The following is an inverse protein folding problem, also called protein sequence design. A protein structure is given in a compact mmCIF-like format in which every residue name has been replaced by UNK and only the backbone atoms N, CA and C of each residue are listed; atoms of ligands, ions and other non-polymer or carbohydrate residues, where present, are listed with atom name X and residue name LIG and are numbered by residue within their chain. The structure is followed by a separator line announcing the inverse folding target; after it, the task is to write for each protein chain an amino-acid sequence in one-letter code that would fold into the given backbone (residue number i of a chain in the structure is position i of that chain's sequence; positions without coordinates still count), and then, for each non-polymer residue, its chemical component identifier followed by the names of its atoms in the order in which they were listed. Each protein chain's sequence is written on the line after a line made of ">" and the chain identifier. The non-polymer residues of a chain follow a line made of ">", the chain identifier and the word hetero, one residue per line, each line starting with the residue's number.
data_IF_009778400103
#
_entry.id   IF_009778400103
#
_cell.length_a   1.000
_cell.length_b   1.000
_cell.length_c   1.000
_cell.angle_alpha   90.00
_cell.angle_beta   90.00
_cell.angle_gamma   90.00
#
_symmetry.space_group_name_H-M   'P 1'
#
loop_
_entity.id
_entity.type
_entity.pdbx_description
1 polymer ?
#
# COMPACT_ATOMS: atom_id res chain seq x y z
N UNK A 1 -14.36 0.39 -40.49
CA UNK A 1 -14.59 -0.62 -39.57
C UNK A 1 -14.39 -0.11 -38.22
N UNK A 2 -13.06 -0.06 -38.07
CA UNK A 2 -12.30 -0.01 -36.92
C UNK A 2 -11.91 1.83 -35.90
N UNK A 3 -12.95 2.72 -36.97
CA UNK A 3 -12.90 3.76 -35.83
C UNK A 3 -14.10 3.93 -35.31
N UNK A 4 -15.16 3.37 -36.13
CA UNK A 4 -16.77 3.76 -35.42
C UNK A 4 -16.70 2.71 -33.74
N UNK A 5 -15.63 1.20 -33.59
CA UNK A 5 -15.50 0.52 -32.33
C UNK A 5 -14.88 1.24 -31.52
N UNK A 6 -14.61 2.36 -31.72
CA UNK A 6 -13.36 3.16 -30.53
C UNK A 6 -14.50 4.36 -30.06
N UNK A 7 -15.38 4.63 -30.63
CA UNK A 7 -16.96 5.19 -29.82
C UNK A 7 -17.46 4.85 -29.26
N UNK A 8 -17.86 3.29 -28.79
CA UNK A 8 -18.49 2.83 -27.85
C UNK A 8 -18.37 2.93 -26.79
N UNK A 9 -19.33 3.19 -25.95
CA UNK A 9 -19.01 3.79 -24.60
C UNK A 9 -20.10 2.05 -23.79
N UNK A 10 -19.38 1.44 -23.37
CA UNK A 10 -20.08 0.16 -22.30
C UNK A 10 -19.91 0.55 -20.70
N UNK A 11 -20.57 -0.30 -20.26
CA UNK A 11 -20.46 0.22 -18.46
C UNK A 11 -19.24 -0.12 -18.16
N UNK A 12 -18.53 0.18 -16.85
CA UNK A 12 -17.06 -0.33 -16.77
C UNK A 12 -17.67 -1.49 -16.02
N UNK A 13 -16.33 -2.52 -16.23
CA UNK A 13 -16.36 -3.78 -15.08
C UNK A 13 -16.85 -4.08 -14.16
N UNK A 14 -16.75 -3.47 -13.10
CA UNK A 14 -17.21 -3.25 -11.71
C UNK A 14 -18.31 -2.92 -11.65
N UNK A 15 -19.10 -2.29 -12.71
CA UNK A 15 -20.62 -2.02 -12.80
C UNK A 15 -21.82 -3.02 -12.02
N UNK A 16 -20.96 -4.40 -11.48
CA UNK A 16 -21.79 -5.10 -10.88
C UNK A 16 -21.56 -5.16 -9.73
N UNK A 17 -20.41 -4.06 -8.92
CA UNK A 17 -20.13 -3.81 -8.04
C UNK A 17 -20.47 -2.65 -7.58
N UNK A 18 -21.19 -1.80 -8.15
CA UNK A 18 -21.79 -0.64 -8.00
C UNK A 18 -21.52 0.64 -8.70
N UNK A 19 -20.64 0.49 -9.59
CA UNK A 19 -20.13 1.40 -10.25
C UNK A 19 -20.45 1.60 -11.69
N UNK A 20 -21.42 3.12 -11.77
CA UNK A 20 -22.14 3.55 -12.30
C UNK A 20 -21.51 4.20 -13.99
N UNK A 21 -19.97 4.00 -14.37
CA UNK A 21 -19.62 4.85 -14.78
C UNK A 21 -19.18 4.05 -16.27
N UNK A 22 -19.26 4.72 -17.40
CA UNK A 22 -19.18 4.44 -18.86
C UNK A 22 -17.53 4.56 -19.07
N UNK A 23 -17.22 3.72 -19.78
CA UNK A 23 -15.85 3.64 -20.59
C UNK A 23 -15.84 2.84 -22.04
N UNK A 24 -14.51 3.77 -22.14
CA UNK A 24 -14.55 3.48 -24.14
C UNK A 24 -14.24 1.60 -24.69
N UNK A 25 -15.07 1.06 -25.11
CA UNK A 25 -15.26 -0.01 -25.91
C UNK A 25 -13.55 -0.52 -26.34
N UNK A 26 -12.56 -1.28 -25.81
CA UNK A 26 -11.40 -2.13 -26.49
C UNK A 26 -10.52 -0.97 -25.90
N UNK A 27 -10.28 -0.01 -24.99
CA UNK A 27 -9.24 0.58 -24.68
C UNK A 27 -9.18 -0.11 -23.16
N UNK A 28 -7.59 -0.60 -22.83
CA UNK A 28 -7.57 -0.46 -21.91
C UNK A 28 -7.91 0.73 -20.69
N UNK A 29 -8.79 0.20 -19.93
CA UNK A 29 -9.47 1.79 -18.87
C UNK A 29 -8.30 2.03 -18.06
N UNK A 30 -7.46 2.89 -17.80
CA UNK A 30 -7.22 3.22 -16.59
C UNK A 30 -8.06 3.35 -15.66
N UNK A 31 -9.24 3.78 -15.49
CA UNK A 31 -10.80 4.17 -14.97
C UNK A 31 -10.31 2.04 -14.28
N UNK A 32 -10.99 1.41 -15.17
CA UNK A 32 -11.40 0.68 -14.68
C UNK A 32 -10.15 -0.74 -14.05
N UNK A 33 -8.91 -0.66 -14.15
CA UNK A 33 -7.85 -1.02 -13.56
C UNK A 33 -7.73 -0.44 -12.15
N UNK A 34 -7.50 0.89 -12.17
CA UNK A 34 -7.02 1.82 -10.80
C UNK A 34 -7.60 2.80 -10.30
N UNK A 35 -8.77 3.79 -11.05
CA UNK A 35 -9.45 4.66 -11.03
C UNK A 35 -10.55 4.85 -10.27
N UNK A 36 -11.25 3.19 -10.60
CA UNK A 36 -12.54 3.12 -10.17
C UNK A 36 -12.38 2.15 -8.02
N UNK A 37 -13.11 3.37 -7.83
CA UNK A 37 -13.32 2.83 -6.21
C UNK A 37 -14.07 1.73 -6.03
N UNK A 38 -14.76 1.03 -7.15
CA UNK A 38 -15.25 -0.92 -6.85
C UNK A 38 -13.99 -0.99 -8.08
N UNK A 39 -12.73 -0.98 -7.67
CA UNK A 39 -11.58 -1.86 -7.78
C UNK A 39 -11.30 -2.59 -6.71
N UNK A 40 -11.31 -4.14 -6.92
CA UNK A 40 -10.95 -4.62 -5.59
C UNK A 40 -9.52 -4.44 -5.77
N UNK A 41 -9.36 -4.98 -3.94
CA UNK A 41 -8.07 -4.91 -3.64
C UNK A 41 -7.63 -6.48 -3.43
N UNK A 42 -6.51 -6.72 -3.15
CA UNK A 42 -6.10 -8.29 -2.57
C UNK A 42 -5.54 -8.01 -1.16
N UNK A 43 -6.01 -9.00 -0.30
CA UNK A 43 -5.19 -9.61 0.95
C UNK A 43 -3.86 -9.10 1.27
N UNK A 44 -3.48 -8.32 1.58
CA UNK A 44 -1.66 -8.38 2.26
C UNK A 44 -1.13 -8.98 2.54
N UNK A 45 -1.86 -10.02 3.35
CA UNK A 45 -1.48 -11.59 3.81
C UNK A 45 -1.49 -12.50 2.76
N UNK A 46 0.15 -12.53 1.83
CA UNK A 46 -0.02 -13.48 0.18
C UNK A 46 0.26 -15.07 0.61
N UNK A 47 1.33 -15.46 2.01
CA UNK A 47 1.26 -16.66 1.73
C UNK A 47 0.33 -17.68 1.67
N UNK A 48 -0.88 -17.38 2.75
CA UNK A 48 -1.90 -18.01 2.19
C UNK A 48 -3.74 -17.62 2.06
N UNK A 49 -3.47 -16.48 1.54
CA UNK A 49 -4.55 -16.08 1.83
C UNK A 49 -4.77 -15.41 0.48
N UNK A 50 -5.78 -15.73 -0.61
CA UNK A 50 -6.43 -15.07 -1.99
C UNK A 50 -7.58 -14.65 -1.84
N UNK A 51 -7.99 -13.52 -0.65
CA UNK A 51 -9.10 -12.82 -0.54
C UNK A 51 -8.92 -12.05 -1.55
N UNK A 52 -9.91 -11.30 -2.13
CA UNK A 52 -10.22 -9.98 -2.96
C UNK A 52 -11.11 -9.62 -2.68
N UNK A 53 -11.35 -7.81 -2.20
CA UNK A 53 -12.38 -7.66 -1.82
C UNK A 53 -12.69 -6.33 -2.33
N UNK A 54 -13.80 -5.28 -2.20
CA UNK A 54 -13.35 -3.68 -2.26
C UNK A 54 -12.74 -3.14 -0.62
N UNK A 55 -11.85 -2.25 -0.97
CA UNK A 55 -11.01 -1.38 0.00
C UNK A 55 -11.68 -0.99 1.06
N UNK A 56 -13.14 -0.92 1.50
CA UNK A 56 -13.64 -1.23 2.68
C UNK A 56 -13.96 -2.41 3.42
N UNK A 57 -13.79 -3.32 2.09
CA UNK A 57 -13.85 -4.71 2.96
C UNK A 57 -12.71 -5.58 3.45
N UNK A 58 -11.36 -5.17 2.81
CA UNK A 58 -10.40 -5.88 3.30
C UNK A 58 -9.80 -5.70 4.45
N UNK A 59 -10.39 -4.29 5.16
CA UNK A 59 -9.85 -4.84 6.72
C UNK A 59 -10.55 -5.50 7.68
N UNK A 60 -11.75 -5.67 7.61
CA UNK A 60 -13.09 -6.29 8.04
C UNK A 60 -12.20 -8.19 7.37
N UNK A 61 -12.47 -8.26 6.50
CA UNK A 61 -11.81 -9.95 6.45
C UNK A 61 -10.42 -9.60 6.62
N UNK A 62 -9.48 -8.52 7.31
CA UNK A 62 -7.95 -8.99 8.08
C UNK A 62 -8.00 -9.57 9.20
N UNK A 63 -9.08 -8.25 10.00
CA UNK A 63 -9.31 -8.26 11.48
C UNK A 63 -10.20 -9.67 11.95
N UNK A 64 -10.51 -10.15 10.93
CA UNK A 64 -11.69 -11.65 11.62
C UNK A 64 -10.36 -13.10 11.11
N UNK A 65 -9.90 -13.20 9.67
CA UNK A 65 -9.03 -14.17 9.22
C UNK A 65 -7.74 -13.90 9.27
N UNK A 66 -7.32 -12.90 10.37
CA UNK A 66 -5.73 -13.08 10.35
C UNK A 66 -5.57 -12.68 11.62
N UNK A 67 -4.26 -13.37 12.51
CA UNK A 67 -3.94 -13.47 13.69
C UNK A 67 -3.36 -11.83 13.44
N UNK A 68 -3.86 -10.71 14.61
CA UNK A 68 -3.66 -9.13 14.46
C UNK A 68 -1.98 -9.57 15.70
N UNK A 69 -0.65 -9.26 15.49
CA UNK A 69 0.49 -8.56 15.89
C UNK A 69 0.23 -7.23 16.58
N UNK A 70 0.62 -7.33 17.75
CA UNK A 70 0.59 -6.10 18.75
C UNK A 70 0.93 -5.14 17.92
N UNK A 71 2.17 -5.09 17.46
CA UNK A 71 2.41 -3.85 16.70
C UNK A 71 2.38 -3.87 15.46
N UNK A 72 0.77 -4.04 15.23
CA UNK A 72 0.59 -3.92 13.37
C UNK A 72 -0.59 -2.46 13.96
N UNK A 73 -0.98 -2.09 15.25
CA UNK A 73 -1.93 -0.67 15.58
C UNK A 73 -0.84 0.47 15.64
N UNK A 74 -1.59 1.69 14.67
CA UNK A 74 -0.78 2.76 14.98
C UNK A 74 -2.41 3.93 15.11
N UNK A 75 -1.16 5.32 15.35
CA UNK A 75 -2.16 6.62 15.28
C UNK A 75 -1.72 7.17 14.38
N UNK A 76 -2.84 8.03 13.26
CA UNK A 76 -2.13 9.34 12.55
C UNK A 76 -1.26 10.36 13.44
N UNK A 77 -0.52 11.44 12.59
CA UNK A 77 0.50 12.14 13.11
C UNK A 77 1.45 11.81 14.22
N UNK A 78 1.71 10.51 14.85
CA UNK A 78 2.38 10.25 15.80
C UNK A 78 3.39 9.34 15.79
N UNK A 79 4.38 9.17 15.72
CA UNK A 79 5.57 8.56 15.15
C UNK A 79 5.84 7.35 16.79
N UNK A 80 6.15 6.46 15.64
CA UNK A 80 5.54 4.92 16.34
C UNK A 80 7.37 4.04 16.19
N UNK A 81 7.90 3.36 17.16
CA UNK A 81 8.73 2.36 16.61
C UNK A 81 8.23 0.98 15.70
N UNK A 82 8.54 0.35 14.90
CA UNK A 82 8.20 -0.05 13.85
C UNK A 82 9.44 -1.68 13.78
N UNK A 83 9.00 -2.76 14.08
CA UNK A 83 9.84 -3.70 14.40
C UNK A 83 9.79 -4.75 13.15
N UNK A 84 10.46 -4.79 11.83
CA UNK A 84 10.09 -5.96 10.89
C UNK A 84 11.62 -6.47 10.65
N UNK A 85 11.50 -7.91 10.52
CA UNK A 85 12.70 -8.99 10.20
C UNK A 85 12.29 -8.62 9.07
N UNK A 86 13.53 -8.31 7.83
CA UNK A 86 13.65 -8.16 6.45
C UNK A 86 13.33 -9.80 5.96
N UNK A 87 13.22 -10.96 6.30
CA UNK A 87 13.14 -11.83 5.86
C UNK A 87 11.22 -12.06 5.63
N UNK A 88 10.76 -11.73 6.50
CA UNK A 88 9.17 -11.61 6.38
C UNK A 88 8.88 -10.69 5.06
N UNK A 89 9.49 -9.98 4.59
CA UNK A 89 9.01 -9.25 3.47
C UNK A 89 8.15 -7.79 3.29
N UNK A 90 7.20 -7.88 4.69
CA UNK A 90 6.14 -7.11 4.42
C UNK A 90 5.75 -7.22 6.05
N UNK A 91 4.90 -5.97 6.80
CA UNK A 91 4.34 -6.02 7.47
C UNK A 91 3.23 -4.82 7.52
N UNK A 92 1.87 -5.45 8.08
CA UNK A 92 0.61 -4.71 7.63
C UNK A 92 0.86 -4.06 8.99
N UNK A 93 0.40 -2.86 9.01
CA UNK A 93 -0.17 -1.76 9.76
C UNK A 93 -2.00 -1.05 9.44
N UNK A 94 -2.73 -1.54 10.79
CA UNK A 94 -4.15 -0.96 11.04
C UNK A 94 -4.19 0.20 12.04
N UNK A 95 -5.25 0.96 11.32
CA UNK A 95 -5.70 1.82 12.22
C UNK A 95 -7.40 1.31 12.39
N UNK A 96 -7.97 1.64 13.86
CA UNK A 96 -9.10 0.98 13.97
C UNK A 96 -9.74 2.08 13.89
N UNK A 97 -9.55 3.67 14.11
CA UNK A 97 -10.42 5.25 14.00
C UNK A 97 -10.71 4.99 12.17
N UNK A 98 -9.97 4.52 11.83
CA UNK A 98 -10.88 4.92 10.22
C UNK A 98 -10.83 3.78 9.65
N UNK A 99 -10.44 2.67 9.78
CA UNK A 99 -10.71 1.33 9.58
C UNK A 99 -9.50 0.93 8.25
N UNK A 100 -8.82 1.78 8.24
CA UNK A 100 -7.75 1.89 7.29
C UNK A 100 -5.97 0.23 7.12
N UNK A 101 -5.57 0.40 6.31
CA UNK A 101 -5.13 -0.65 6.06
C UNK A 101 -3.74 0.05 5.19
N UNK A 102 -2.51 -0.62 6.12
CA UNK A 102 -1.56 0.20 5.41
C UNK A 102 0.00 -0.94 5.47
N UNK A 103 1.13 -0.95 4.25
CA UNK A 103 1.42 -2.17 4.26
C UNK A 103 3.42 -1.75 4.54
N UNK A 104 4.20 -1.86 5.21
CA UNK A 104 5.70 -1.88 4.90
C UNK A 104 6.15 -2.91 4.25
N UNK A 105 7.00 -2.90 3.71
CA UNK A 105 7.45 -3.77 2.47
C UNK A 105 8.99 -3.71 2.67
N UNK A 106 9.81 -4.85 2.62
CA UNK A 106 11.25 -4.79 2.24
C UNK A 106 11.19 -5.68 1.35
N UNK A 107 12.28 -5.11 0.62
CA UNK A 107 13.64 -5.32 -0.81
C UNK A 107 14.87 -5.58 -0.16
N UNK A 108 15.38 -6.76 -0.09
CA UNK A 108 16.66 -7.29 0.12
C UNK A 108 17.38 -6.75 -1.67
N UNK A 109 18.05 -6.23 -1.16
CA UNK A 109 19.02 -6.04 -2.59
C UNK A 109 20.56 -6.21 -2.33
N UNK A 110 21.67 -6.01 -3.20
CA UNK A 110 22.98 -6.55 -3.28
C UNK A 110 23.55 -5.40 -1.96
N UNK A 111 22.99 -3.88 -2.20
CA UNK A 111 23.68 -3.21 -1.65
C UNK A 111 23.41 -2.64 -0.58
N UNK A 112 22.02 -3.38 -0.11
CA UNK A 112 21.23 -3.24 1.37
C UNK A 112 19.61 -3.37 1.36
N UNK A 113 18.79 -2.47 1.78
CA UNK A 113 17.53 -3.02 2.20
C UNK A 113 16.80 -2.07 1.53
N UNK A 114 15.56 -1.93 0.64
CA UNK A 114 14.76 -0.61 0.57
C UNK A 114 13.74 -1.20 1.68
N UNK A 115 12.64 0.17 1.81
CA UNK A 115 11.59 0.06 2.61
C UNK A 115 10.68 1.17 2.14
N UNK A 116 9.39 0.70 1.75
CA UNK A 116 8.24 1.08 1.19
C UNK A 116 7.18 0.85 1.94
N UNK A 117 6.59 2.07 2.14
CA UNK A 117 5.27 1.99 2.74
C UNK A 117 4.05 2.32 2.06
N UNK A 118 3.33 1.16 1.89
CA UNK A 118 1.81 1.78 0.96
C UNK A 118 0.37 1.06 1.64
N UNK A 119 -0.32 2.27 0.93
CA UNK A 119 -1.64 1.99 1.03
C UNK A 119 -2.34 0.90 0.45
N UNK A 120 -3.40 -0.05 0.88
CA UNK A 120 -4.20 -0.86 -0.21
C UNK A 120 -5.14 0.13 0.08
N UNK A 121 -5.94 0.22 -1.66
CA UNK A 121 -6.90 1.42 -1.89
C UNK A 121 -6.37 1.83 -3.17
N UNK A 122 -7.43 1.68 -3.93
CA UNK A 122 -7.72 2.37 -5.55
C UNK A 122 -7.53 3.22 -5.48
N UNK A 123 -6.98 4.49 -7.08
CA UNK A 123 -6.71 5.37 -7.45
C UNK A 123 -7.73 6.32 -7.25
N UNK A 124 -9.20 5.96 -7.03
CA UNK A 124 -10.28 6.66 -7.22
C UNK A 124 -9.68 8.12 -6.39
N UNK A 125 -10.03 9.28 -7.04
CA UNK A 125 -10.25 10.78 -6.19
C UNK A 125 -9.93 10.66 -4.86
N UNK A 126 -11.28 9.95 -4.80
CA UNK A 126 -12.56 10.13 -3.68
C UNK A 126 -12.03 9.33 -2.39
N UNK A 127 -10.44 8.65 -2.86
CA UNK A 127 -10.11 7.79 -1.93
C UNK A 127 -8.99 8.65 -1.23
N UNK A 128 -9.13 8.52 0.29
CA UNK A 128 -8.45 9.52 1.37
C UNK A 128 -6.87 9.56 0.52
N UNK A 129 -6.10 10.41 0.66
CA UNK A 129 -4.82 10.14 0.45
C UNK A 129 -3.77 10.72 2.19
N UNK A 130 -2.54 9.89 1.71
CA UNK A 130 -1.86 9.96 3.18
C UNK A 130 -0.28 10.17 3.06
N UNK A 131 0.38 10.69 3.84
CA UNK A 131 1.70 10.93 3.99
C UNK A 131 2.64 9.88 4.82
N UNK A 132 3.83 9.98 4.50
CA UNK A 132 4.42 9.36 5.61
C UNK A 132 5.53 9.54 5.54
N UNK A 133 6.51 9.99 6.82
CA UNK A 133 8.04 9.87 7.39
C UNK A 133 8.21 8.68 7.95
N UNK A 134 9.11 7.96 7.77
CA UNK A 134 10.08 6.85 7.83
C UNK A 134 11.72 6.72 8.36
N UNK A 135 12.01 6.22 9.82
CA UNK A 135 13.47 6.58 9.65
C UNK A 135 14.14 5.39 10.28
N UNK A 136 14.93 4.97 10.11
CA UNK A 136 15.96 4.33 10.66
C UNK A 136 17.11 4.51 11.06
N UNK A 137 17.29 4.32 12.88
CA UNK A 137 18.65 4.95 13.41
C UNK A 137 19.62 4.68 13.97
N UNK A 138 20.99 4.30 13.25
CA UNK A 138 21.99 3.33 13.63
C UNK A 138 23.47 3.76 14.51
N UNK A 139 23.86 3.73 15.22
CA UNK A 139 25.23 4.39 15.47
C UNK A 139 25.43 5.80 15.15
N UNK A 140 24.31 6.23 15.82
CA UNK A 140 24.09 7.74 15.38
C UNK A 140 23.99 8.50 14.00
N UNK A 141 23.83 7.67 13.34
CA UNK A 141 23.51 7.76 12.03
C UNK A 141 22.10 7.88 11.52
N UNK A 142 21.57 7.81 10.92
CA UNK A 142 19.87 8.11 10.88
C UNK A 142 19.58 7.89 9.09
N UNK A 143 19.05 7.44 8.88
CA UNK A 143 18.30 7.21 7.57
C UNK A 143 16.87 7.93 7.67
N UNK A 144 16.19 8.69 6.70
CA UNK A 144 14.93 9.06 6.69
C UNK A 144 14.62 9.70 5.48
N UNK A 145 13.04 9.28 5.14
CA UNK A 145 12.73 9.31 4.03
C UNK A 145 11.10 9.83 4.21
N UNK A 146 10.98 10.63 3.62
CA UNK A 146 9.78 11.36 3.92
C UNK A 146 8.66 11.44 2.69
N UNK A 147 7.66 11.11 2.48
CA UNK A 147 6.62 10.95 1.23
C UNK A 147 5.34 12.31 1.24
N UNK A 148 5.43 13.21 0.95
CA UNK A 148 3.67 13.88 0.95
C UNK A 148 2.86 12.91 0.47
N UNK A 149 2.82 11.72 -0.37
CA UNK A 149 2.02 11.29 -0.85
C UNK A 149 2.28 9.84 -0.79
N UNK A 150 1.25 9.16 -0.57
CA UNK A 150 1.66 7.75 -0.19
C UNK A 150 1.35 6.91 -1.09
N UNK A 151 1.94 5.94 -1.89
CA UNK A 151 1.97 5.19 -3.10
C UNK A 151 0.67 4.66 -2.55
N UNK A 152 -0.65 4.49 -2.94
CA UNK A 152 -1.75 3.44 -3.53
C UNK A 152 -1.34 2.69 -4.41
N UNK A 153 -1.97 0.86 -3.25
CA UNK A 153 -1.69 -0.51 -4.18
C UNK A 153 -2.89 -0.95 -4.44
N UNK A 154 -3.06 -1.88 -5.16
CA UNK A 154 -4.50 -2.79 -5.38
C UNK A 154 -3.98 -4.33 -4.92
N UNK A 155 -3.06 -4.22 -4.85
CA UNK A 155 -2.06 -5.96 -4.65
C UNK A 155 -0.70 -5.46 -4.42
N UNK A 156 -0.15 -6.24 -3.36
CA UNK A 156 1.39 -6.00 -2.86
C UNK A 156 2.35 -6.99 -3.72
N UNK A 157 3.54 -6.20 -4.37
CA UNK A 157 4.01 -6.25 -5.13
C UNK A 157 5.53 -7.15 -4.19
N UNK A 158 6.48 -8.06 -4.65
CA UNK A 158 7.51 -8.54 -3.90
C UNK A 158 9.04 -7.98 -4.91
N UNK A 159 8.49 -7.27 -6.52
CA UNK A 159 9.18 -6.60 -6.61
C UNK A 159 9.92 -5.83 -6.38
N UNK A 160 11.42 -5.18 -6.45
CA UNK A 160 11.93 -3.89 -5.70
C UNK A 160 10.96 -2.69 -6.14
N UNK A 161 10.77 -1.80 -5.48
CA UNK A 161 10.11 0.12 -6.44
C UNK A 161 11.00 0.25 -7.42
N UNK A 162 11.02 0.90 -8.29
CA UNK A 162 11.62 1.46 -9.22
C UNK A 162 11.28 3.10 -9.21
N UNK A 163 10.67 3.81 -8.28
CA UNK A 163 9.65 5.03 -7.79
C UNK A 163 10.51 5.30 -6.76
N UNK A 164 10.79 6.38 -6.14
CA UNK A 164 10.81 7.28 -5.42
C UNK A 164 10.89 7.10 -3.79
N UNK A 165 9.33 6.66 -4.22
CA UNK A 165 9.22 6.12 -2.96
C UNK A 165 9.31 5.58 -1.53
N UNK A 166 10.86 5.31 -0.98
CA UNK A 166 11.38 4.32 -0.14
C UNK A 166 12.15 4.64 0.06
N UNK A 167 12.36 4.12 1.45
CA UNK A 167 13.92 4.48 2.16
C UNK A 167 14.79 3.36 1.36
N UNK A 168 16.21 3.78 1.35
CA UNK A 168 17.63 2.78 1.12
C UNK A 168 18.14 2.54 2.40
N UNK A 169 18.40 1.30 3.06
CA UNK A 169 19.31 1.29 3.99
C UNK A 169 20.40 0.72 3.81
N UNK A 170 21.62 1.39 3.36
CA UNK A 170 23.00 0.70 3.31
C UNK A 170 23.75 -0.46 3.80
N UNK A 171 23.69 -1.60 3.38
CA UNK A 171 24.18 -2.42 4.00
C UNK A 171 25.20 -2.40 5.23
N UNK A 172 26.30 -0.69 5.21
CA UNK A 172 26.86 -1.03 6.04
C UNK A 172 25.97 -0.22 7.47
N UNK A 173 25.14 0.21 7.40
CA UNK A 173 24.06 0.81 8.15
C UNK A 173 23.15 -0.28 9.18
N UNK A 174 23.30 -1.36 8.36
CA UNK A 174 22.15 -2.43 8.78
C UNK A 174 23.40 -3.04 10.35
N UNK A 175 22.52 -3.78 11.06
CA UNK A 175 22.56 -4.59 12.04
C UNK A 175 22.09 -6.01 12.34
N UNK A 176 22.17 -6.79 11.36
CA UNK A 176 21.53 -8.17 11.64
C UNK A 176 19.84 -8.30 10.78
N UNK A 177 19.30 -8.67 11.28
CA UNK A 177 17.75 -9.61 9.98
C UNK A 177 16.90 -8.40 10.69
N UNK A 178 16.74 -7.26 11.56
CA UNK A 178 15.69 -6.95 11.88
C UNK A 178 15.74 -5.39 11.65
N UNK A 179 15.17 -4.51 10.95
CA UNK A 179 14.91 -3.24 11.20
C UNK A 179 14.22 -2.52 12.34
N UNK A 180 14.52 -2.24 12.97
CA UNK A 180 13.81 -1.21 13.97
C UNK A 180 13.86 0.30 13.64
N UNK A 181 12.37 0.60 12.80
CA UNK A 181 12.40 2.11 12.62
C UNK A 181 11.15 2.93 13.44
N UNK A 182 11.56 4.63 12.89
CA UNK A 182 10.77 5.18 13.22
C UNK A 182 9.67 5.12 11.63
N UNK A 183 8.28 5.36 12.46
CA UNK A 183 7.26 5.59 11.11
C UNK A 183 5.95 6.44 12.31
N UNK A 184 5.87 7.41 11.07
CA UNK A 184 4.98 8.48 11.20
C UNK A 184 3.63 8.63 9.72
N UNK A 185 2.73 8.12 10.44
CA UNK A 185 1.78 8.31 8.88
C UNK A 185 0.99 9.17 9.08
N UNK A 186 0.80 10.36 8.34
CA UNK A 186 -0.41 11.52 8.35
C UNK A 186 -1.26 11.42 7.03
N UNK A 187 -2.17 11.99 7.75
CA UNK A 187 -3.37 12.30 6.57
C UNK A 187 -3.03 13.50 6.23
N UNK A 188 -3.47 13.55 4.46
CA UNK A 188 -3.32 14.74 3.55
C UNK A 188 -4.66 15.53 3.50
N UNK A 189 -4.42 16.66 4.06
CA UNK A 189 -5.52 17.67 4.12
C UNK A 189 -6.17 17.94 2.53
N UNK A 190 -7.08 17.47 2.33
CA UNK A 190 -7.75 17.54 0.60
C UNK A 190 -7.81 19.40 0.41
#
# INVERSE_FOLDING_TARGET
>A
MESVLKSVIVPCRNAKLGCTKNVPYGRDSSHEKEYCSFSLCSCPEIKECKYTGLYKEIISHYLVSHPLKPDCFFTFGEPRDVRMAINDKSLVLITLTKTLLFVVQCFREPNGVYVAVNCIAPLAPEVEKFSYRISYSFDGRTCCHESPEMKRILEVSFETPKDKNVMFVPNSLLRGEVLEMELCISQVKS
#
